data_IF_433431008316
#
_entry.id   IF_433431008316
#
_cell.length_a   1.000
_cell.length_b   1.000
_cell.length_c   1.000
_cell.angle_alpha   90.00
_cell.angle_beta   90.00
_cell.angle_gamma   90.00
#
_symmetry.space_group_name_H-M   'P 1'
#
loop_
_entity.id
_entity.type
_entity.pdbx_description
1 polymer ?
#
# COMPACT_ATOMS: atom_id res chain seq x y z
N UNK A 1 12.72 -7.66 5.42
CA UNK A 1 12.99 -7.31 4.46
C UNK A 1 12.14 -5.69 4.43
N UNK A 2 12.75 -4.20 4.36
CA UNK A 2 11.70 -3.47 4.21
C UNK A 2 11.66 -2.81 2.87
N UNK A 3 10.34 -3.06 2.27
CA UNK A 3 9.67 -2.75 1.45
C UNK A 3 9.33 -1.29 0.79
N UNK A 4 9.87 -0.84 0.22
CA UNK A 4 9.40 0.80 -0.33
C UNK A 4 8.14 1.23 -1.33
N UNK A 5 7.66 1.78 -0.69
CA UNK A 5 6.35 1.77 -1.67
C UNK A 5 6.00 3.56 -2.19
N UNK A 6 6.05 3.77 -3.19
CA UNK A 6 5.96 5.00 -4.00
C UNK A 6 4.98 5.41 -4.03
N UNK A 7 4.36 6.47 -3.26
CA UNK A 7 2.87 7.18 -3.93
C UNK A 7 3.31 8.18 -4.82
N UNK A 8 2.39 8.46 -5.64
CA UNK A 8 2.71 9.58 -6.20
C UNK A 8 0.96 9.70 -7.19
N UNK A 9 0.78 10.92 -7.88
CA UNK A 9 -0.41 11.33 -8.43
C UNK A 9 -0.11 11.05 -9.88
N UNK A 10 -0.59 10.64 -11.00
CA UNK A 10 -0.15 10.47 -12.10
C UNK A 10 -1.57 10.95 -12.91
N UNK A 11 -1.67 11.92 -13.96
CA UNK A 11 -3.07 12.41 -14.76
C UNK A 11 -4.44 11.73 -13.87
N UNK A 12 -5.17 10.58 -14.20
CA UNK A 12 -5.81 10.73 -13.19
C UNK A 12 -6.26 9.77 -12.21
N UNK A 13 -5.09 9.01 -11.81
CA UNK A 13 -5.02 7.80 -10.70
C UNK A 13 -3.90 8.18 -9.82
N UNK A 14 -4.60 7.84 -9.07
CA UNK A 14 -3.49 7.93 -7.79
C UNK A 14 -2.61 6.35 -7.71
N UNK A 15 -1.12 6.02 -7.69
CA UNK A 15 -0.61 5.29 -7.82
C UNK A 15 0.39 4.88 -6.51
N UNK A 16 0.53 3.78 -6.28
CA UNK A 16 1.31 2.94 -5.53
C UNK A 16 1.85 2.00 -6.17
N UNK A 17 3.60 2.44 -6.07
CA UNK A 17 4.22 1.67 -6.78
C UNK A 17 5.93 0.95 -5.59
N UNK A 18 5.80 -0.31 -5.84
CA UNK A 18 7.29 -0.92 -5.46
C UNK A 18 7.86 -1.33 -6.88
N UNK A 19 7.94 -1.43 -7.50
CA UNK A 19 8.84 -1.66 -8.80
C UNK A 19 7.70 -1.77 -9.53
N UNK A 20 8.50 -1.67 -11.00
CA UNK A 20 7.89 -2.10 -12.52
C UNK A 20 7.13 -3.01 -11.99
N UNK A 21 6.76 -4.38 -11.61
CA UNK A 21 5.63 -5.55 -11.56
C UNK A 21 5.16 -4.74 -10.29
N UNK A 22 4.99 -4.36 -9.31
CA UNK A 22 4.06 -4.67 -8.25
C UNK A 22 3.68 -2.99 -8.18
N UNK A 23 2.33 -2.30 -9.05
CA UNK A 23 2.20 -1.10 -9.34
C UNK A 23 0.12 -1.06 -9.22
N UNK A 24 -0.06 -0.92 -8.29
CA UNK A 24 -1.46 -0.32 -7.49
C UNK A 24 -1.95 0.76 -8.00
N UNK A 25 -3.25 1.12 -8.76
CA UNK A 25 -3.76 2.26 -9.34
C UNK A 25 -5.35 2.51 -9.07
N UNK A 26 -5.52 3.49 -8.28
CA UNK A 26 -6.74 3.96 -7.79
C UNK A 26 -7.36 5.41 -8.46
N UNK A 27 -8.30 5.37 -9.43
CA UNK A 27 -8.60 5.67 -10.23
C UNK A 27 -9.23 7.13 -9.26
N UNK A 28 -9.18 8.48 -10.12
CA UNK A 28 -9.31 9.55 -8.52
C UNK A 28 -10.76 10.15 -9.02
N UNK A 29 -11.43 9.93 -10.18
CA UNK A 29 -13.17 10.06 -10.06
C UNK A 29 -13.74 8.79 -9.55
N UNK A 30 -13.41 7.29 -9.81
CA UNK A 30 -14.26 6.08 -8.79
C UNK A 30 -13.84 6.25 -7.30
N UNK A 31 -12.48 6.34 -7.38
CA UNK A 31 -12.25 6.31 -5.70
C UNK A 31 -12.56 5.21 -5.29
N UNK A 32 -12.11 4.25 -6.12
CA UNK A 32 -12.60 2.28 -5.68
C UNK A 32 -11.23 1.54 -5.10
N UNK A 33 -10.97 1.30 -4.20
CA UNK A 33 -9.89 0.59 -3.87
C UNK A 33 -10.48 -0.70 -4.01
N UNK A 34 -9.65 -1.78 -4.96
CA UNK A 34 -9.78 -3.22 -5.07
C UNK A 34 -9.02 -4.11 -3.69
N UNK A 35 -9.43 -4.26 -2.88
CA UNK A 35 -8.47 -4.70 -1.79
C UNK A 35 -7.92 -6.30 -1.81
N UNK A 36 -8.83 -7.12 -3.08
CA UNK A 36 -7.91 -8.39 -3.05
C UNK A 36 -6.70 -8.17 -4.62
N UNK A 37 -6.95 -7.04 -5.55
CA UNK A 37 -5.49 -6.69 -5.98
C UNK A 37 -4.35 -5.91 -4.84
N UNK A 38 -4.83 -5.22 -4.46
CA UNK A 38 -4.03 -4.75 -3.31
C UNK A 38 -3.58 -6.20 -2.41
N UNK A 39 -3.85 -6.84 -2.17
CA UNK A 39 -3.44 -8.14 -1.31
C UNK A 39 -2.20 -9.00 -2.18
N UNK A 40 -2.93 -9.09 -3.74
CA UNK A 40 -2.42 -10.28 -4.40
C UNK A 40 -1.03 -9.50 -4.94
N UNK A 41 -0.50 -8.06 -5.08
CA UNK A 41 0.33 -7.26 -5.45
C UNK A 41 1.52 -7.33 -4.63
N UNK A 42 1.02 -6.44 -3.42
CA UNK A 42 1.86 -6.38 -2.17
C UNK A 42 2.69 -7.63 -1.13
N UNK A 43 1.36 -7.99 -0.76
CA UNK A 43 1.43 -9.51 0.37
C UNK A 43 1.20 -10.58 0.09
N UNK A 44 0.95 -10.86 -1.21
CA UNK A 44 0.92 -12.34 -1.99
C UNK A 44 2.46 -13.20 -1.31
N UNK A 45 3.46 -12.16 -1.23
CA UNK A 45 4.57 -12.97 -1.21
C UNK A 45 5.37 -12.26 0.01
N UNK A 46 4.69 -11.95 0.88
CA UNK A 46 4.94 -11.34 2.64
C UNK A 46 5.69 -12.49 3.14
N UNK A 47 6.94 -11.73 4.12
CA UNK A 47 7.13 -12.40 4.93
C UNK A 47 7.46 -12.02 6.09
N UNK A 48 7.36 -12.97 7.45
CA UNK A 48 7.37 -12.46 8.58
C UNK A 48 8.51 -11.13 9.13
N UNK A 49 9.51 -11.40 8.48
CA UNK A 49 10.73 -10.15 8.26
C UNK A 49 10.71 -8.95 7.79
N UNK A 50 9.48 -9.14 6.67
CA UNK A 50 8.82 -7.97 6.03
C UNK A 50 8.76 -6.91 6.52
N UNK A 51 8.64 -5.27 6.18
CA UNK A 51 7.81 -4.28 6.55
C UNK A 51 7.93 -3.08 5.22
N UNK A 52 6.33 -2.73 5.36
CA UNK A 52 6.23 -1.13 4.41
C UNK A 52 6.79 -0.46 5.08
N UNK A 53 7.15 0.63 3.96
CA UNK A 53 7.71 2.33 4.57
C UNK A 53 6.49 2.67 3.50
N UNK A 54 5.41 3.82 2.97
CA UNK A 54 5.18 4.50 1.92
C UNK A 54 5.95 5.24 2.05
N UNK A 55 6.15 6.10 0.67
CA UNK A 55 6.81 7.44 0.65
C UNK A 55 6.23 7.88 -0.19
N UNK A 56 5.53 9.32 0.04
CA UNK A 56 4.71 10.43 -0.28
C UNK A 56 5.90 11.24 -1.82
N UNK A 57 5.61 10.73 -2.79
CA UNK A 57 6.29 11.33 -4.00
C UNK A 57 5.30 12.63 -4.82
N UNK A 58 4.42 13.17 -4.56
CA UNK A 58 3.39 13.83 -4.87
C UNK A 58 3.77 15.46 -4.60
N UNK A 59 3.93 16.27 -5.78
CA UNK A 59 4.12 17.34 -5.55
C UNK A 59 3.30 18.70 -4.85
N UNK A 60 3.67 19.58 -4.70
CA UNK A 60 2.99 20.23 -3.59
C UNK A 60 1.43 20.88 -4.86
N UNK A 61 1.75 20.79 -5.82
CA UNK A 61 0.11 21.32 -6.84
C UNK A 61 -0.76 20.01 -6.87
N UNK A 62 -0.05 19.05 -7.00
CA UNK A 62 -0.96 17.79 -6.78
C UNK A 62 -1.84 18.43 -5.40
N UNK A 63 -1.26 18.32 -4.33
CA UNK A 63 -1.50 18.39 -2.75
C UNK A 63 -2.59 19.65 -2.64
N UNK A 64 -2.55 20.76 -3.26
CA UNK A 64 -3.11 21.50 -3.71
C UNK A 64 -4.76 21.33 -4.28
N UNK A 65 -4.41 21.53 -5.19
CA UNK A 65 -5.66 20.90 -6.48
C UNK A 65 -6.73 20.24 -6.01
N UNK A 66 -6.28 18.45 -5.15
CA UNK A 66 -6.46 17.65 -4.73
C UNK A 66 -6.73 17.41 -3.45
N UNK A 67 -7.42 17.96 -2.60
CA UNK A 67 -7.85 17.86 -1.39
C UNK A 67 -7.64 15.96 -1.13
N UNK A 68 -8.28 15.08 -2.06
CA UNK A 68 -8.22 13.89 -1.95
C UNK A 68 -6.78 13.16 -1.98
N UNK A 69 -6.06 13.98 -2.14
CA UNK A 69 -4.44 13.23 -2.47
C UNK A 69 -4.14 12.76 -1.46
N UNK A 70 -3.76 13.64 -0.07
CA UNK A 70 -3.42 13.48 1.37
C UNK A 70 -4.59 12.24 1.59
N UNK A 71 -6.02 12.55 1.88
CA UNK A 71 -6.61 11.52 2.38
C UNK A 71 -6.50 10.16 2.06
N UNK A 72 -6.52 9.77 0.63
CA UNK A 72 -5.80 8.41 -0.21
C UNK A 72 -5.11 8.34 0.46
N UNK A 73 -3.53 8.79 0.55
CA UNK A 73 -2.21 8.22 1.17
C UNK A 73 -2.61 8.01 2.38
N UNK A 74 -3.18 8.66 3.16
CA UNK A 74 -2.90 8.26 4.76
C UNK A 74 -4.13 6.94 4.69
N UNK A 75 -4.96 7.17 4.25
CA UNK A 75 -6.01 6.22 3.98
C UNK A 75 -5.04 3.98 3.72
N UNK A 76 -4.69 4.51 2.35
CA UNK A 76 -3.83 3.34 1.79
C UNK A 76 -2.36 3.07 3.00
N UNK A 77 -2.15 4.15 3.73
CA UNK A 77 -0.88 3.79 4.76
C UNK A 77 -1.54 3.24 5.49
N UNK A 78 -2.70 3.54 6.29
CA UNK A 78 -3.76 3.18 7.56
C UNK A 78 -3.55 1.34 7.20
N UNK A 79 -4.34 0.95 5.86
CA UNK A 79 -4.55 0.03 5.36
C UNK A 79 -3.18 -1.14 5.68
N UNK A 80 -2.50 -0.72 5.13
CA UNK A 80 -1.10 -1.47 4.87
C UNK A 80 -0.52 -2.00 6.29
N UNK A 81 -0.63 -0.83 7.02
CA UNK A 81 0.01 -1.00 8.57
C UNK A 81 -1.34 -2.26 9.47
N UNK A 82 -2.05 -1.95 9.19
CA UNK A 82 -3.06 -3.25 9.16
C UNK A 82 -3.32 -4.35 8.98
N UNK A 83 -2.77 -4.27 7.67
CA UNK A 83 -3.06 -5.70 6.92
C UNK A 83 -1.44 -6.59 7.52
N UNK A 84 -0.34 -5.45 7.12
CA UNK A 84 1.04 -6.24 7.86
C UNK A 84 1.09 -6.67 9.38
N UNK A 85 0.52 -6.22 10.31
CA UNK A 85 0.25 -7.06 11.35
C UNK A 85 -0.91 -7.66 11.73
N UNK A 86 -1.93 -7.71 10.99
CA UNK A 86 -2.74 -9.10 10.87
C UNK A 86 -2.02 -10.30 10.60
N UNK A 87 -1.21 -10.02 9.70
CA UNK A 87 -0.08 -11.03 8.78
C UNK A 87 1.05 -11.52 9.45
N UNK A 88 1.45 -10.62 10.30
CA UNK A 88 2.48 -11.12 11.33
C UNK A 88 2.39 -12.08 12.17
N UNK A 89 0.93 -11.53 12.89
CA UNK A 89 0.52 -12.47 14.07
C UNK A 89 -0.08 -13.63 13.55
N UNK A 90 -0.62 -14.16 12.68
CA UNK A 90 -1.11 -14.97 11.72
C UNK A 90 0.17 -15.99 11.70
N UNK A 91 1.00 -15.40 11.36
CA UNK A 91 2.55 -16.34 10.33
C UNK A 91 3.29 -16.62 11.86
N UNK A 92 3.44 -15.68 13.04
CA UNK A 92 3.61 -15.90 14.45
C UNK A 92 2.99 -17.37 14.93
N UNK A 93 1.43 -17.34 14.90
CA UNK A 93 0.80 -18.33 15.37
C UNK A 93 1.00 -19.48 14.63
N UNK A 94 1.21 -19.53 12.99
CA UNK A 94 1.34 -20.61 12.48
C UNK A 94 2.92 -21.42 12.48
N UNK A 95 3.66 -20.47 13.09
CA UNK A 95 5.10 -21.25 13.31
C UNK A 95 5.18 -22.40 14.65
N UNK A 96 4.24 -21.30 15.57
CA UNK A 96 4.61 -21.51 16.85
C UNK A 96 3.61 -22.76 17.34
N UNK A 97 2.72 -23.20 15.87
CA UNK A 97 2.03 -24.51 16.10
C UNK A 97 2.54 -25.75 15.61
N UNK A 98 4.16 -25.86 15.05
CA UNK A 98 4.86 -26.80 14.37
C UNK A 98 6.02 -27.16 15.62
N UNK A 99 6.10 -26.70 16.73
CA UNK A 99 6.45 -27.50 17.84
C UNK A 99 5.63 -28.14 18.44
#
# INVERSE_FOLDING_TARGET
MKRIIEFYKDNNDYIFKENDNKIFKINIVEKILNGLDLYNIFFNDYNINDTFEIIDKTNDNDKKDDKMCIAIFNKVKELFTNIENTLKIELMEKDDKKE
#
